data_IF_438228481160
#
_entry.id   IF_438228481160
#
_cell.length_a   1.000
_cell.length_b   1.000
_cell.length_c   1.000
_cell.angle_alpha   90.00
_cell.angle_beta   90.00
_cell.angle_gamma   90.00
#
_symmetry.space_group_name_H-M   'P 1'
#
loop_
_entity.id
_entity.type
_entity.pdbx_description
1 polymer ?
#
# COMPACT_ATOMS: atom_id res chain seq x y z
N UNK A 1 -5.28 13.65 7.45
CA UNK A 1 -5.50 13.11 5.52
C UNK A 1 -6.41 11.98 6.59
N UNK A 2 -7.17 11.94 5.13
CA UNK A 2 -8.57 11.81 5.46
C UNK A 2 -8.81 10.18 4.47
N UNK A 3 -9.48 9.33 4.97
CA UNK A 3 -9.18 8.09 4.20
C UNK A 3 -10.64 8.15 3.63
N UNK A 4 -11.23 7.98 1.95
CA UNK A 4 -12.08 7.52 1.30
C UNK A 4 -12.12 5.92 1.01
N UNK A 5 -13.09 5.69 1.81
CA UNK A 5 -13.31 4.01 0.96
C UNK A 5 -13.55 4.20 0.00
N UNK A 6 -13.39 3.00 -1.52
CA UNK A 6 -14.02 3.55 -2.37
C UNK A 6 -14.02 1.32 -2.98
N UNK A 7 -14.87 1.59 -4.02
CA UNK A 7 -14.94 0.43 -4.88
C UNK A 7 -14.56 0.82 -6.08
N UNK A 8 -13.54 -0.43 -7.18
CA UNK A 8 -13.26 0.23 -8.47
C UNK A 8 -14.01 -0.61 -9.09
N UNK A 9 -14.87 -0.17 -10.25
CA UNK A 9 -15.58 -0.26 -10.92
C UNK A 9 -16.07 0.04 -12.27
N UNK A 10 -15.86 -0.94 -13.44
CA UNK A 10 -15.85 -0.17 -15.11
C UNK A 10 -14.81 1.11 -15.37
N UNK A 11 -13.73 0.85 -14.39
CA UNK A 11 -12.60 2.16 -14.59
C UNK A 11 -12.76 3.01 -13.51
N UNK A 12 -13.68 3.23 -12.83
CA UNK A 12 -13.57 4.34 -11.61
C UNK A 12 -13.75 4.00 -10.30
N UNK A 13 -13.10 4.99 -9.52
CA UNK A 13 -13.08 4.67 -7.98
C UNK A 13 -14.57 5.34 -7.35
N UNK A 14 -15.22 4.49 -6.82
CA UNK A 14 -16.50 4.79 -6.37
C UNK A 14 -16.83 4.84 -4.69
N UNK A 15 -16.49 6.20 -4.37
CA UNK A 15 -16.38 6.15 -2.64
C UNK A 15 -17.67 5.49 -1.93
N UNK A 16 -17.80 4.90 -1.29
CA UNK A 16 -18.84 3.71 -0.24
C UNK A 16 -19.15 5.07 0.55
N UNK A 17 -19.38 6.36 0.88
CA UNK A 17 -19.77 7.48 1.62
C UNK A 17 -19.84 8.61 0.76
N UNK A 18 -20.07 9.46 0.74
CA UNK A 18 -20.06 10.91 0.49
C UNK A 18 -18.72 11.55 1.59
N UNK A 19 -18.31 11.90 -0.05
CA UNK A 19 -17.04 12.72 0.23
C UNK A 19 -17.07 14.34 0.86
N UNK A 20 -16.57 15.10 1.42
CA UNK A 20 -16.63 16.36 2.29
C UNK A 20 -15.13 17.00 1.07
N UNK A 21 -15.69 17.44 0.20
CA UNK A 21 -14.61 17.91 -0.89
C UNK A 21 -15.63 18.80 -2.07
N UNK A 22 -14.63 20.17 -2.69
CA UNK A 22 -15.26 21.64 -3.03
C UNK A 22 -15.37 20.70 -4.61
N UNK A 23 -16.14 21.13 -4.95
CA UNK A 23 -16.27 21.02 -6.67
C UNK A 23 -14.92 21.48 -7.39
N UNK A 24 -14.25 20.78 -8.25
CA UNK A 24 -13.11 21.03 -8.97
C UNK A 24 -11.81 20.43 -8.07
N UNK A 25 -11.93 19.89 -6.70
CA UNK A 25 -10.71 20.13 -5.81
C UNK A 25 -10.00 18.64 -6.70
N UNK A 26 -8.85 19.19 -6.55
CA UNK A 26 -7.48 18.12 -6.65
C UNK A 26 -6.94 17.07 -5.95
N UNK A 27 -7.35 15.43 -5.62
CA UNK A 27 -6.76 14.98 -5.09
C UNK A 27 -5.76 14.10 -5.48
N UNK A 28 -4.93 13.31 -4.85
CA UNK A 28 -3.80 12.45 -5.02
C UNK A 28 -4.70 10.84 -4.29
N UNK A 29 -4.69 9.92 -4.98
CA UNK A 29 -5.32 8.89 -4.65
C UNK A 29 -3.92 7.98 -4.30
N UNK A 30 -3.60 7.48 -2.89
CA UNK A 30 -3.07 6.05 -2.75
C UNK A 30 -3.33 5.05 -2.68
N UNK A 31 -2.78 3.69 -3.76
CA UNK A 31 -3.53 2.36 -3.36
C UNK A 31 -2.05 1.58 -2.75
N UNK A 32 -2.73 1.53 -1.54
CA UNK A 32 -2.01 0.28 -0.56
C UNK A 32 -2.46 -0.91 -1.25
N UNK A 33 -1.23 -2.15 -2.19
CA UNK A 33 -1.17 -3.10 -1.81
C UNK A 33 -0.98 -3.65 -0.71
N UNK A 34 -1.62 -5.02 -0.24
CA UNK A 34 -0.87 -5.61 0.60
C UNK A 34 -0.19 -6.81 0.08
N UNK A 35 0.82 -6.73 0.30
CA UNK A 35 2.08 -7.98 -0.52
C UNK A 35 1.83 -8.71 0.37
N UNK A 36 1.46 -9.13 1.69
CA UNK A 36 1.68 -10.18 2.25
C UNK A 36 0.65 -10.78 1.89
N UNK A 37 -0.25 -10.50 1.21
CA UNK A 37 -1.50 -11.91 0.51
C UNK A 37 -1.09 -12.22 -0.51
N UNK A 38 0.35 -11.30 -1.12
CA UNK A 38 1.13 -11.99 -2.60
C UNK A 38 2.32 -13.51 -2.02
N UNK A 39 2.23 -13.04 -0.80
CA UNK A 39 3.50 -14.06 0.05
C UNK A 39 3.17 -15.41 -0.40
N UNK A 40 1.73 -15.41 -0.07
CA UNK A 40 1.47 -17.11 -0.74
C UNK A 40 1.59 -17.33 -2.12
N UNK A 41 1.66 -16.78 -3.32
CA UNK A 41 1.95 -17.05 -4.53
C UNK A 41 3.71 -16.20 -4.97
N UNK A 42 4.33 -15.71 -4.03
CA UNK A 42 5.78 -15.08 -4.05
C UNK A 42 6.25 -15.76 -3.45
N UNK A 43 6.17 -16.74 -2.54
CA UNK A 43 6.91 -18.16 -2.33
C UNK A 43 7.80 -18.77 -3.34
N UNK A 44 7.29 -18.64 -4.75
CA UNK A 44 7.07 -19.40 -5.61
C UNK A 44 8.29 -18.59 -6.32
N UNK A 45 8.81 -17.73 -6.06
CA UNK A 45 9.56 -16.62 -7.10
C UNK A 45 10.93 -15.84 -6.45
N UNK A 46 10.42 -16.09 -4.80
CA UNK A 46 11.64 -15.05 -4.20
C UNK A 46 12.55 -16.50 -3.08
N UNK A 47 13.39 -16.88 -3.14
CA UNK A 47 14.47 -17.61 -2.70
C UNK A 47 14.36 -17.15 -1.07
N UNK A 48 14.39 -17.96 0.32
CA UNK A 48 14.37 -17.32 1.51
C UNK A 48 15.34 -16.43 1.90
N UNK A 49 16.74 -16.78 1.17
CA UNK A 49 17.93 -16.02 1.10
C UNK A 49 17.68 -14.28 0.54
N UNK A 50 16.95 -14.50 -0.50
CA UNK A 50 16.57 -12.74 -1.19
C UNK A 50 15.56 -12.27 -0.30
N UNK A 51 14.32 -13.17 0.88
CA UNK A 51 13.82 -12.58 1.91
C UNK A 51 14.35 -12.36 2.64
N UNK A 52 15.31 -12.78 3.15
CA UNK A 52 16.30 -12.09 4.29
C UNK A 52 16.83 -11.05 4.48
N UNK A 53 17.93 -10.83 3.38
CA UNK A 53 18.24 -9.43 2.75
C UNK A 53 17.58 -8.49 2.74
N UNK A 54 16.15 -8.92 2.17
CA UNK A 54 15.27 -7.52 1.73
C UNK A 54 14.88 -6.99 2.93
N UNK A 55 14.32 -8.13 4.11
CA UNK A 55 14.12 -7.72 6.12
C UNK A 55 15.50 -7.48 6.57
N UNK A 56 16.26 -7.53 6.50
CA UNK A 56 17.70 -7.41 6.59
C UNK A 56 18.08 -5.98 6.35
N UNK A 57 18.14 -5.20 5.06
CA UNK A 57 17.84 -3.70 4.64
C UNK A 57 16.67 -3.15 5.64
N UNK A 58 15.18 -3.76 5.39
CA UNK A 58 14.36 -3.24 6.19
C UNK A 58 14.92 -2.74 7.27
N UNK A 59 15.20 -3.50 8.11
CA UNK A 59 15.17 -3.50 9.73
C UNK A 59 16.35 -2.36 9.96
N UNK A 60 17.59 -2.81 9.05
CA UNK A 60 18.94 -1.53 8.75
C UNK A 60 18.50 -0.41 9.01
N UNK A 61 17.64 0.10 7.74
CA UNK A 61 17.18 1.54 7.22
C UNK A 61 16.08 2.35 8.11
N UNK A 62 15.59 1.48 9.20
CA UNK A 62 14.41 1.70 10.23
C UNK A 62 15.24 2.34 11.65
N UNK A 63 16.33 1.17 11.80
CA UNK A 63 16.52 1.47 12.64
C UNK A 63 17.77 2.73 13.15
N UNK A 64 17.74 4.10 12.48
CA UNK A 64 18.40 4.81 12.61
C UNK A 64 17.55 5.99 13.35
N UNK A 65 16.27 5.62 13.30
CA UNK A 65 15.42 6.68 14.04
C UNK A 65 14.64 6.93 15.53
N UNK A 66 15.40 5.71 16.35
CA UNK A 66 15.09 5.63 17.76
C UNK A 66 16.24 5.11 18.44
N UNK A 67 16.76 7.00 18.74
CA UNK A 67 17.90 6.87 20.00
C UNK A 67 18.20 8.25 20.78
#
# INVERSE_FOLDING_TARGET
>A
METVEAVYEGGVLKPLKKVNLREGERVTVVIKRDVLKLAGSVKRAITMEELEEAYHEYVLHRGKGLS
#
